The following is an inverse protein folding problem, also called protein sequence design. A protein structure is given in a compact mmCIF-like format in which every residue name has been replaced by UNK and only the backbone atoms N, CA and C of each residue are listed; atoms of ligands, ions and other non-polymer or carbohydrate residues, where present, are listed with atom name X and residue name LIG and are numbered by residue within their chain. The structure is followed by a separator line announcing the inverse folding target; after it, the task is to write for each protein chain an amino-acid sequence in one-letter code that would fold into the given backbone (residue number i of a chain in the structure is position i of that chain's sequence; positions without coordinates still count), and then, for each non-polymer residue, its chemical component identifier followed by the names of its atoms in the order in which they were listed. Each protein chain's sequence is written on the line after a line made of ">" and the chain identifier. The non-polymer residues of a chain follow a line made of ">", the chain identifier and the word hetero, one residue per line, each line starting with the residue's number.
data_IF_170783229389
#
_entry.id   IF_170783229389
#
_cell.length_a   1.000
_cell.length_b   1.000
_cell.length_c   1.000
_cell.angle_alpha   90.00
_cell.angle_beta   90.00
_cell.angle_gamma   90.00
#
_symmetry.space_group_name_H-M   'P 1'
#
loop_
_entity.id
_entity.type
_entity.pdbx_description
1 polymer ?
#
# COMPACT_ATOMS: atom_id res chain seq x y z
N UNK A 1 35.28 12.43 3.12
CA UNK A 1 34.87 10.81 3.43
C UNK A 1 34.32 10.25 4.58
N UNK A 2 32.89 10.60 4.73
CA UNK A 2 32.70 9.95 6.01
C UNK A 2 33.45 9.00 6.73
N UNK A 3 33.23 8.48 7.98
CA UNK A 3 34.17 7.28 8.64
C UNK A 3 32.43 6.41 9.01
N UNK A 4 32.84 5.36 8.45
CA UNK A 4 31.60 4.73 8.46
C UNK A 4 31.71 4.00 9.89
N UNK A 5 31.89 4.65 11.05
CA UNK A 5 31.93 4.12 12.15
C UNK A 5 30.63 3.18 12.86
N UNK A 6 30.92 1.94 12.95
CA UNK A 6 30.12 1.24 13.59
C UNK A 6 29.82 1.36 14.90
N UNK A 7 28.37 2.16 15.29
CA UNK A 7 27.82 2.58 16.72
C UNK A 7 28.23 0.77 17.18
N UNK A 8 28.82 1.15 18.68
CA UNK A 8 28.80 0.10 19.73
C UNK A 8 27.80 -1.10 19.49
N UNK A 9 28.05 -2.04 19.13
CA UNK A 9 27.03 -3.50 18.73
C UNK A 9 25.79 -3.58 20.34
N UNK A 10 26.23 -2.64 21.12
CA UNK A 10 25.19 -2.93 22.66
C UNK A 10 24.59 -2.08 22.26
N UNK A 11 25.00 -0.32 21.25
CA UNK A 11 24.09 0.51 21.20
C UNK A 11 22.68 0.19 20.10
N UNK A 12 23.00 -1.01 18.81
CA UNK A 12 22.12 -1.27 17.92
C UNK A 12 21.37 -2.69 18.75
N UNK A 13 21.73 -2.89 19.90
CA UNK A 13 21.08 -4.00 20.74
C UNK A 13 19.68 -2.97 21.45
N UNK A 14 20.35 -2.00 22.06
CA UNK A 14 19.30 -1.53 23.13
C UNK A 14 18.25 -0.86 22.11
N UNK A 15 19.09 -0.46 20.86
CA UNK A 15 17.73 0.51 19.71
C UNK A 15 16.48 -0.56 19.41
N UNK A 16 17.40 -1.53 19.33
CA UNK A 16 16.76 -2.79 18.89
C UNK A 16 15.52 -3.25 19.41
N UNK A 17 15.78 -3.26 20.67
CA UNK A 17 15.13 -3.43 22.09
C UNK A 17 13.83 -2.47 21.79
N UNK A 18 14.80 -1.41 22.33
CA UNK A 18 13.85 -0.29 22.42
C UNK A 18 12.48 0.29 20.86
N UNK A 19 12.82 -0.29 20.00
CA UNK A 19 11.83 -0.42 18.95
C UNK A 19 11.06 -1.12 19.12
N UNK A 20 11.38 -2.50 19.55
CA UNK A 20 10.26 -3.89 19.56
C UNK A 20 9.41 -3.44 21.04
N UNK A 21 9.88 -2.74 21.90
CA UNK A 21 8.55 -2.24 22.94
C UNK A 21 7.96 -1.51 22.44
N UNK A 22 8.31 -0.22 21.37
CA UNK A 22 7.42 1.07 21.02
C UNK A 22 6.57 0.78 20.19
N UNK A 23 6.75 -0.56 19.19
CA UNK A 23 5.94 -1.44 17.94
C UNK A 23 5.07 -2.05 19.40
N UNK A 24 5.32 -2.89 20.52
CA UNK A 24 3.96 -3.48 20.90
C UNK A 24 3.22 -2.80 21.57
N UNK A 25 3.55 -1.69 21.99
CA UNK A 25 2.52 -0.58 22.72
C UNK A 25 1.72 -0.14 21.97
N UNK A 26 2.51 0.67 20.39
CA UNK A 26 1.48 0.54 19.01
C UNK A 26 0.78 -0.08 18.94
N UNK A 27 0.76 -1.52 18.67
CA UNK A 27 -0.35 -2.87 18.62
C UNK A 27 -1.01 -2.79 19.39
N UNK A 28 -0.84 -2.79 20.86
CA UNK A 28 -2.12 -2.93 22.08
C UNK A 28 -2.76 -1.39 21.86
N UNK A 29 -2.63 -0.64 21.45
CA UNK A 29 -3.16 0.96 20.94
C UNK A 29 -4.02 0.50 19.78
N UNK A 30 -3.22 -0.12 18.70
CA UNK A 30 -4.22 -0.67 17.52
C UNK A 30 -5.04 -1.66 17.97
N UNK A 31 -5.16 -2.26 18.62
CA UNK A 31 -6.04 -3.35 18.82
C UNK A 31 -7.43 -2.74 19.86
N UNK A 32 -7.48 -1.84 20.63
CA UNK A 32 -8.56 -0.97 21.24
C UNK A 32 -9.49 0.08 19.67
N UNK A 33 -8.61 0.17 18.67
CA UNK A 33 -9.64 0.52 17.50
C UNK A 33 -10.13 -0.67 16.33
N UNK A 34 -10.68 -1.16 16.90
CA UNK A 34 -11.35 -2.36 16.33
C UNK A 34 -11.15 -2.09 14.58
N UNK A 35 -11.68 -1.20 14.33
CA UNK A 35 -11.62 -0.90 12.72
C UNK A 35 -10.66 -0.35 11.99
N UNK A 36 -9.15 0.18 12.77
CA UNK A 36 -8.24 0.84 12.13
C UNK A 36 -7.17 -1.05 12.29
N UNK A 37 -7.10 -1.20 13.07
CA UNK A 37 -6.88 -2.92 13.75
C UNK A 37 -7.24 -3.91 12.31
N UNK A 38 -8.91 -3.68 12.01
CA UNK A 38 -9.07 -4.25 10.70
C UNK A 38 -8.66 -4.38 9.67
N UNK A 39 -8.43 -2.77 9.05
CA UNK A 39 -8.16 -2.01 7.97
C UNK A 39 -6.57 -2.66 7.51
N UNK A 40 -5.77 -2.37 8.74
CA UNK A 40 -4.26 -2.79 8.76
C UNK A 40 -3.88 -4.64 8.64
N UNK A 41 -4.97 -5.12 9.21
CA UNK A 41 -4.91 -6.70 8.90
C UNK A 41 -5.44 -7.08 7.08
N UNK A 42 -6.82 -6.36 6.70
CA UNK A 42 -6.75 -6.23 5.56
C UNK A 42 -6.06 -5.70 4.76
N UNK A 43 -5.28 -4.98 4.68
CA UNK A 43 -4.15 -4.45 3.44
C UNK A 43 -3.29 -5.51 4.03
N UNK A 44 -2.75 -6.11 5.07
CA UNK A 44 -1.54 -7.19 5.18
C UNK A 44 -1.57 -8.26 4.61
N UNK A 45 -3.08 -8.84 4.47
CA UNK A 45 -3.70 -10.29 3.84
C UNK A 45 -3.42 -9.97 2.16
N UNK A 46 -3.12 -8.61 2.01
CA UNK A 46 -3.80 -8.27 0.82
C UNK A 46 -2.27 -7.69 0.12
N UNK A 47 -1.08 -7.61 0.70
CA UNK A 47 0.14 -6.89 0.81
C UNK A 47 0.70 -7.49 -0.47
N UNK A 48 0.82 -8.33 -1.01
CA UNK A 48 1.60 -9.14 -2.23
C UNK A 48 0.58 -8.58 -3.29
N UNK A 49 -0.46 -8.67 -3.01
CA UNK A 49 -1.57 -8.29 -4.14
C UNK A 49 -1.41 -6.35 -4.62
N UNK A 50 -1.05 -5.93 -3.07
CA UNK A 50 -0.84 -4.90 -3.22
C UNK A 50 0.38 -4.32 -3.67
N UNK A 51 1.34 -4.94 -3.69
CA UNK A 51 2.80 -4.51 -4.19
C UNK A 51 2.47 -4.88 -5.76
N UNK A 52 2.34 -5.71 -6.49
CA UNK A 52 2.20 -6.59 -7.54
C UNK A 52 0.94 -4.96 -8.07
N UNK A 53 -0.42 -4.77 -8.06
CA UNK A 53 -0.90 -4.05 -8.46
C UNK A 53 -0.91 -2.69 -8.22
N UNK A 54 0.49 -2.24 -7.23
CA UNK A 54 0.75 -0.71 -6.80
C UNK A 54 0.93 -0.13 -8.67
N UNK A 55 2.00 -0.62 -9.04
CA UNK A 55 2.66 -0.08 -10.34
C UNK A 55 1.51 0.36 -11.92
N UNK A 56 0.65 -0.97 -11.72
CA UNK A 56 -0.40 -1.50 -12.31
C UNK A 56 -1.44 -0.15 -12.60
N UNK A 57 -2.05 0.21 -11.01
CA UNK A 57 -2.20 1.48 -10.80
C UNK A 57 -2.00 2.67 -11.10
N UNK A 58 -0.33 3.12 -10.39
CA UNK A 58 -0.46 4.17 -11.04
C UNK A 58 -0.04 4.36 -12.78
N UNK A 59 -0.23 3.64 -13.30
CA UNK A 59 -0.47 4.03 -14.65
C UNK A 59 -1.56 4.24 -15.10
N UNK A 60 -2.84 3.40 -14.36
CA UNK A 60 -4.26 4.19 -14.58
C UNK A 60 -4.90 5.51 -14.23
N UNK A 61 -4.16 5.90 -12.65
CA UNK A 61 -4.03 6.89 -12.05
C UNK A 61 -3.33 8.06 -13.44
N UNK A 62 -2.26 7.74 -13.72
CA UNK A 62 -1.77 8.66 -14.39
C UNK A 62 -2.76 8.80 -16.23
N UNK A 63 -3.77 8.16 -16.56
CA UNK A 63 -4.46 8.07 -17.53
C UNK A 63 -5.57 9.07 -17.27
N UNK A 64 -6.32 9.07 -16.22
CA UNK A 64 -7.32 9.65 -15.56
C UNK A 64 -6.69 10.71 -15.43
N UNK A 65 -5.62 11.21 -14.46
CA UNK A 65 -5.20 12.72 -14.46
C UNK A 65 -4.91 13.61 -15.88
N UNK A 66 -4.69 12.62 -16.75
CA UNK A 66 -4.40 12.98 -18.26
C UNK A 66 -5.62 13.48 -19.17
N UNK A 67 -6.73 12.73 -18.54
CA UNK A 67 -8.20 13.40 -19.41
C UNK A 67 -8.69 13.94 -18.51
N UNK A 68 -8.76 14.68 -17.09
CA UNK A 68 -9.19 15.36 -16.58
C UNK A 68 -8.26 17.15 -16.62
N UNK A 69 -7.16 16.72 -17.23
CA UNK A 69 -6.54 17.70 -17.07
C UNK A 69 -6.06 18.63 -18.90
N UNK A 70 -6.41 17.34 -19.72
CA UNK A 70 -6.76 17.64 -21.52
C UNK A 70 -5.18 18.41 -21.51
N UNK A 71 -3.65 17.76 -20.53
CA UNK A 71 -2.79 18.29 -21.46
C UNK A 71 -2.17 17.30 -22.06
N UNK A 72 -1.44 17.84 -23.24
CA UNK A 72 -0.29 16.89 -24.07
C UNK A 72 -0.02 15.84 -23.48
N UNK A 73 -0.62 14.75 -24.81
CA UNK A 73 -0.18 13.08 -24.50
C UNK A 73 1.17 12.81 -24.41
N UNK A 74 2.00 13.52 -24.13
CA UNK A 74 3.64 13.77 -24.45
C UNK A 74 4.24 13.08 -22.67
N UNK A 75 3.69 13.73 -21.99
CA UNK A 75 4.01 13.34 -20.79
C UNK A 75 3.74 11.95 -20.19
N UNK A 76 2.69 11.28 -20.91
CA UNK A 76 2.67 9.72 -20.51
C UNK A 76 3.43 8.77 -20.57
N UNK A 77 4.37 8.84 -20.96
CA UNK A 77 5.63 7.80 -21.00
C UNK A 77 6.57 8.09 -19.77
N UNK A 78 6.41 9.34 -19.05
CA UNK A 78 7.44 9.45 -17.66
C UNK A 78 6.74 8.36 -16.86
N UNK A 79 8.01 7.43 -16.64
CA UNK A 79 8.23 6.64 -15.64
C UNK A 79 8.43 7.92 -14.03
N UNK A 80 7.91 7.02 -12.98
CA UNK A 80 6.56 6.35 -12.67
C UNK A 80 5.35 7.35 -12.00
N UNK A 81 5.72 8.85 -11.78
CA UNK A 81 5.20 9.67 -11.26
C UNK A 81 5.15 11.00 -12.88
N UNK A 82 3.65 11.39 -12.59
CA UNK A 82 3.89 12.46 -13.80
C UNK A 82 3.98 14.29 -13.72
N UNK A 83 3.29 14.27 -12.14
CA UNK A 83 3.27 15.29 -11.44
C UNK A 83 4.37 15.45 -10.00
N UNK A 84 5.10 15.38 -10.15
CA UNK A 84 5.81 15.44 -8.91
C UNK A 84 5.87 16.74 -7.96
N UNK A 85 4.99 17.69 -8.88
CA UNK A 85 4.89 19.26 -8.21
C UNK A 85 3.49 19.24 -7.80
N UNK A 86 3.38 20.01 -6.35
CA UNK A 86 2.15 20.02 -5.70
C UNK A 86 1.50 19.19 -4.71
N UNK A 87 0.40 19.21 -4.66
CA UNK A 87 -0.40 18.30 -3.45
C UNK A 87 -1.08 16.78 -4.13
N UNK A 88 -0.67 16.30 -5.29
CA UNK A 88 -0.61 15.84 -6.34
C UNK A 88 0.23 14.21 -5.53
N UNK A 89 0.83 14.23 -4.34
CA UNK A 89 1.73 12.89 -3.91
C UNK A 89 0.19 12.76 -3.11
N UNK A 90 -0.51 13.02 -2.64
CA UNK A 90 -1.85 12.56 -1.74
C UNK A 90 -2.97 12.06 -2.31
N UNK A 91 -2.93 12.48 -3.71
CA UNK A 91 -3.53 11.52 -4.69
C UNK A 91 -2.99 10.22 -4.86
N UNK A 92 -1.62 10.41 -5.18
CA UNK A 92 -1.04 8.92 -5.69
C UNK A 92 -0.99 8.22 -4.43
N UNK A 93 -0.66 8.59 -3.22
CA UNK A 93 -0.91 7.90 -1.86
C UNK A 93 -1.61 7.18 -1.77
N UNK A 94 -3.27 7.84 -1.66
CA UNK A 94 -4.71 7.10 -1.36
C UNK A 94 -4.53 6.13 -2.57
N UNK A 95 -4.61 6.77 -4.08
CA UNK A 95 -5.56 6.02 -5.12
C UNK A 95 -4.39 4.41 -5.03
N UNK A 96 -2.90 4.83 -4.92
CA UNK A 96 -2.25 3.91 -5.16
C UNK A 96 -2.18 2.47 -3.50
N UNK A 97 -2.80 3.09 -2.82
CA UNK A 97 -3.27 1.86 -1.47
C UNK A 97 -4.54 1.36 -1.95
N UNK A 98 -5.52 2.50 -2.18
CA UNK A 98 -7.33 2.13 -1.99
C UNK A 98 -7.66 1.32 -3.30
N UNK A 99 -7.08 1.53 -4.38
CA UNK A 99 -7.25 0.45 -5.56
C UNK A 99 -6.66 -0.69 -5.86
N UNK A 100 -5.62 -0.60 -5.59
CA UNK A 100 -5.31 -2.08 -4.45
C UNK A 100 -6.14 -3.30 -3.88
N UNK A 101 -6.50 -2.47 -2.42
CA UNK A 101 -7.32 -2.92 -1.84
C UNK A 101 -8.40 -3.10 -2.25
N UNK A 102 -9.28 -2.70 -2.95
CA UNK A 102 -10.48 -2.49 -3.31
C UNK A 102 -10.40 -3.77 -4.42
N UNK A 103 -9.69 -3.57 -5.22
CA UNK A 103 -9.67 -4.46 -6.05
C UNK A 103 -9.27 -5.88 -5.86
N UNK A 104 -7.93 -6.50 -4.99
CA UNK A 104 -8.15 -7.59 -4.38
C UNK A 104 -8.90 -7.97 -3.38
N UNK A 105 -9.86 -7.01 -2.64
CA UNK A 105 -10.98 -7.63 -1.68
C UNK A 105 -12.61 -7.67 -2.84
N UNK A 106 -12.22 -7.21 -4.35
CA UNK A 106 -13.59 -7.58 -5.19
C UNK A 106 -13.33 -9.12 -5.98
N UNK A 107 -11.84 -9.60 -5.90
CA UNK A 107 -11.42 -10.77 -6.08
C UNK A 107 -11.40 -11.49 -5.27
N UNK A 108 -11.25 -11.29 -4.01
CA UNK A 108 -11.91 -12.72 -2.96
C UNK A 108 -13.42 -13.12 -3.01
N UNK A 109 -14.19 -11.24 -3.00
CA UNK A 109 -15.73 -11.91 -3.13
C UNK A 109 -16.07 -12.56 -4.67
N UNK A 110 -15.29 -12.15 -5.64
CA UNK A 110 -16.04 -12.80 -6.48
C UNK A 110 -15.40 -14.84 -6.37
N UNK A 111 -14.26 -14.80 -6.31
CA UNK A 111 -14.25 -16.08 -6.53
C UNK A 111 -14.66 -16.97 -4.62
N UNK A 112 -14.90 -16.37 -3.62
CA UNK A 112 -15.76 -16.75 -3.08
C UNK A 112 -17.02 -17.11 -3.53
N UNK A 113 -18.28 -16.88 -4.10
CA UNK A 113 -18.80 -16.60 -4.68
C UNK A 113 -18.51 -18.05 -6.35
N UNK A 114 -17.58 -17.89 -6.98
CA UNK A 114 -17.40 -18.93 -7.67
C UNK A 114 -17.29 -20.16 -6.80
N UNK A 115 -16.95 -20.60 -5.98
CA UNK A 115 -16.86 -21.26 -4.82
C UNK A 115 -17.76 -22.03 -4.53
N UNK A 116 -18.88 -21.41 -4.24
CA UNK A 116 -20.08 -21.63 -3.53
C UNK A 116 -20.99 -22.20 -4.59
N UNK A 117 -20.53 -21.52 -5.83
CA UNK A 117 -21.21 -21.81 -7.40
C UNK A 117 -20.72 -23.75 -7.84
N UNK A 118 -19.70 -24.02 -7.39
CA UNK A 118 -19.08 -25.07 -7.84
C UNK A 118 -19.86 -26.22 -6.80
N UNK A 119 -19.81 -26.18 -5.78
CA UNK A 119 -20.24 -27.04 -4.68
C UNK A 119 -21.88 -26.69 -4.67
N UNK A 120 -22.60 -26.25 -4.93
CA UNK A 120 -24.21 -26.64 -5.79
C UNK A 120 -24.46 -27.32 -6.88
N UNK A 121 -22.92 -27.26 -7.81
CA UNK A 121 -23.91 -27.77 -9.07
C UNK A 121 -23.11 -29.06 -9.20
N UNK A 122 -22.66 -29.80 -7.67
CA UNK A 122 -22.06 -31.43 -7.69
C UNK A 122 -23.00 -32.46 -6.70
#
# INVERSE_FOLDING_TARGET
>A
MDENRYENPGFLLVVSICGWVLLYEVAQELKKKKLLAYAIVCCGQNSMAIVVLHFLCFKIISLVGVVVYNQPREGIAAFPVLYEQGAWWIAYMFAGIIVPVLLSVMWKKLKGKQEKRYSVVK
#
